data_IF_152495002106
#
_entry.id   IF_152495002106
#
_cell.length_a   1.000
_cell.length_b   1.000
_cell.length_c   1.000
_cell.angle_alpha   90.00
_cell.angle_beta   90.00
_cell.angle_gamma   90.00
#
_symmetry.space_group_name_H-M   'P 1'
#
loop_
_entity.id
_entity.type
_entity.pdbx_description
1 polymer ?
#
# COMPACT_ATOMS: atom_id res chain seq x y z
N UNK A 1 5.85 -24.46 -2.61
CA UNK A 1 6.73 -23.51 -2.07
C UNK A 1 5.86 -23.08 -0.97
N UNK A 2 6.78 -22.87 -0.11
CA UNK A 2 6.49 -22.26 1.64
C UNK A 2 5.78 -20.78 1.38
N UNK A 3 5.06 -20.63 2.33
CA UNK A 3 4.17 -18.95 2.42
C UNK A 3 5.28 -18.72 3.26
N UNK A 4 6.66 -17.12 3.01
CA UNK A 4 6.80 -16.52 3.38
C UNK A 4 6.22 -15.81 4.28
N UNK A 5 6.61 -15.30 5.74
CA UNK A 5 6.01 -14.36 6.64
C UNK A 5 6.70 -13.76 7.24
N UNK A 6 6.87 -12.34 7.17
CA UNK A 6 7.24 -11.42 8.49
C UNK A 6 5.81 -10.87 9.47
N UNK A 7 6.81 -10.75 10.93
CA UNK A 7 5.34 -10.72 11.92
C UNK A 7 5.98 -9.03 12.42
N UNK A 8 5.05 -8.17 12.17
CA UNK A 8 5.23 -6.80 12.81
C UNK A 8 4.33 -6.41 14.24
N UNK A 9 4.54 -6.90 15.20
CA UNK A 9 3.91 -6.88 16.16
C UNK A 9 4.52 -6.45 17.65
N UNK A 10 4.33 -5.14 18.69
CA UNK A 10 4.97 -4.29 19.32
C UNK A 10 5.14 -5.47 20.70
N UNK A 11 3.61 -6.32 21.05
CA UNK A 11 3.77 -7.38 21.84
C UNK A 11 4.76 -8.10 21.73
N UNK A 12 5.32 -8.30 22.48
CA UNK A 12 6.26 -9.58 22.51
C UNK A 12 5.67 -10.83 22.82
N UNK A 13 4.81 -11.16 23.91
CA UNK A 13 4.12 -12.39 23.95
C UNK A 13 3.26 -12.97 22.87
N UNK A 14 2.84 -11.87 21.97
CA UNK A 14 1.65 -12.35 21.01
C UNK A 14 1.84 -12.24 20.01
N UNK A 15 3.45 -11.59 19.91
CA UNK A 15 4.29 -11.90 18.56
C UNK A 15 4.88 -13.28 18.77
N UNK A 16 5.25 -13.33 20.12
CA UNK A 16 5.75 -15.07 20.44
C UNK A 16 4.87 -16.22 20.14
N UNK A 17 3.55 -16.26 20.32
CA UNK A 17 2.71 -16.77 20.37
C UNK A 17 2.11 -17.04 18.71
N UNK A 18 2.18 -15.64 17.94
CA UNK A 18 1.99 -16.09 16.54
C UNK A 18 3.16 -17.25 15.99
N UNK A 19 4.30 -16.81 16.47
CA UNK A 19 5.14 -17.35 15.75
C UNK A 19 5.13 -19.00 15.96
N UNK A 20 5.26 -19.45 17.25
CA UNK A 20 4.89 -20.70 17.80
C UNK A 20 3.69 -20.93 17.30
N UNK A 21 2.76 -20.16 16.35
CA UNK A 21 1.40 -21.32 15.88
C UNK A 21 1.90 -21.24 14.69
N UNK A 22 2.54 -20.07 13.75
CA UNK A 22 2.69 -20.16 12.22
C UNK A 22 4.04 -21.67 11.98
N UNK A 23 5.14 -21.51 12.89
CA UNK A 23 6.02 -22.47 12.71
C UNK A 23 5.37 -24.05 12.85
N UNK A 24 4.74 -24.77 13.19
CA UNK A 24 3.62 -25.56 13.45
C UNK A 24 3.12 -26.08 11.74
N UNK A 25 2.95 -25.05 11.15
CA UNK A 25 2.42 -24.87 9.39
C UNK A 25 3.82 -25.66 8.81
N UNK A 26 3.27 -26.58 7.56
CA UNK A 26 4.70 -27.00 6.91
C UNK A 26 4.73 -26.10 5.93
N UNK A 27 3.78 -25.62 5.65
CA UNK A 27 3.17 -24.82 4.38
C UNK A 27 3.95 -22.99 4.88
N UNK A 28 4.00 -22.73 5.86
CA UNK A 28 4.35 -21.53 6.66
C UNK A 28 5.83 -21.62 6.59
N UNK A 29 6.63 -20.01 6.67
CA UNK A 29 8.09 -20.09 7.04
C UNK A 29 8.08 -18.64 7.50
N UNK A 30 7.97 -18.41 9.16
CA UNK A 30 8.48 -17.19 9.56
C UNK A 30 10.02 -16.54 8.90
N UNK A 31 9.97 -15.82 8.39
CA UNK A 31 11.21 -14.84 7.81
C UNK A 31 11.90 -13.97 8.74
N UNK A 32 10.99 -13.00 9.37
CA UNK A 32 11.35 -11.76 10.59
C UNK A 32 10.56 -11.50 11.27
N UNK A 33 11.07 -10.97 12.44
CA UNK A 33 9.88 -10.15 13.23
C UNK A 33 10.65 -9.01 13.55
N UNK A 34 9.38 -8.18 13.79
CA UNK A 34 9.58 -6.53 13.78
C UNK A 34 8.96 -6.59 14.91
N UNK A 35 9.04 -5.04 16.06
CA UNK A 35 8.35 -4.72 17.05
C UNK A 35 7.62 -3.43 16.57
N UNK A 36 7.73 -3.03 15.83
CA UNK A 36 7.15 -1.19 15.13
C UNK A 36 7.54 -1.75 13.26
N UNK A 37 6.82 -0.10 12.90
CA UNK A 37 6.87 -0.40 11.49
C UNK A 37 7.96 0.04 10.58
N UNK A 38 8.80 0.85 11.44
CA UNK A 38 10.16 1.40 10.96
C UNK A 38 10.97 0.20 10.67
N UNK A 39 11.28 -0.93 11.13
CA UNK A 39 12.17 -2.33 11.61
C UNK A 39 11.40 -3.29 10.23
N UNK A 40 9.71 -3.02 10.59
CA UNK A 40 8.46 -4.41 9.69
C UNK A 40 9.16 -3.38 7.96
N UNK A 41 9.28 -2.47 7.86
CA UNK A 41 9.59 -1.69 6.54
C UNK A 41 10.94 -1.91 6.40
N UNK A 42 12.03 -2.05 7.33
CA UNK A 42 13.60 -2.63 7.12
C UNK A 42 13.63 -4.36 6.52
N UNK A 43 12.97 -5.00 7.41
CA UNK A 43 12.92 -6.17 7.18
C UNK A 43 11.91 -6.74 6.19
N UNK A 44 10.61 -6.20 5.63
CA UNK A 44 10.26 -6.69 4.30
C UNK A 44 11.06 -6.17 3.03
N UNK A 45 12.13 -5.24 2.76
CA UNK A 45 12.53 -4.66 2.05
C UNK A 45 13.84 -5.75 1.37
N UNK A 46 14.25 -5.94 2.67
CA UNK A 46 15.68 -7.07 3.12
C UNK A 46 15.20 -8.44 2.74
N UNK A 47 13.80 -9.19 3.44
CA UNK A 47 13.50 -10.06 3.13
C UNK A 47 12.43 -11.08 1.84
N UNK A 48 11.62 -9.38 1.01
CA UNK A 48 10.95 -9.75 0.24
C UNK A 48 9.78 -10.89 0.93
N UNK A 49 9.00 -10.91 1.58
CA UNK A 49 8.07 -11.66 1.96
C UNK A 49 6.94 -12.08 0.89
N UNK A 50 6.27 -13.33 1.17
CA UNK A 50 5.15 -12.96 0.34
C UNK A 50 3.96 -12.47 1.21
N UNK A 51 3.98 -12.19 2.35
CA UNK A 51 2.72 -11.69 3.22
C UNK A 51 4.20 -11.10 4.36
N UNK A 52 2.90 -9.87 4.74
CA UNK A 52 3.47 -9.33 6.18
C UNK A 52 2.06 -9.16 7.04
N UNK A 53 2.34 -10.14 8.23
CA UNK A 53 1.25 -9.69 9.41
C UNK A 53 1.61 -8.60 10.21
N UNK A 54 1.07 -7.45 10.47
CA UNK A 54 1.14 -6.45 10.77
C UNK A 54 0.20 -5.93 11.44
N UNK A 55 0.35 -5.60 12.85
CA UNK A 55 -0.17 -4.65 14.12
C UNK A 55 -0.82 -3.21 13.39
N UNK A 56 -1.97 -3.17 13.73
CA UNK A 56 -2.37 -1.90 13.80
C UNK A 56 -1.09 -0.50 14.32
N UNK A 57 -1.46 -1.12 15.92
CA UNK A 57 -0.91 0.01 17.16
C UNK A 57 0.86 -0.10 17.36
N UNK A 58 1.48 -0.07 16.94
CA UNK A 58 2.94 -0.18 17.10
C UNK A 58 3.80 1.78 16.99
N UNK A 59 4.83 1.33 17.84
CA UNK A 59 5.47 2.59 18.45
C UNK A 59 5.89 3.39 16.86
N UNK A 60 7.12 4.60 16.91
CA UNK A 60 7.83 5.25 16.20
C UNK A 60 6.86 5.21 14.84
N UNK A 61 6.12 3.61 14.40
CA UNK A 61 6.05 3.93 13.06
C UNK A 61 5.04 2.94 12.79
N UNK A 62 3.69 3.86 13.28
CA UNK A 62 2.34 2.46 12.67
C UNK A 62 2.15 1.60 11.71
N UNK A 63 1.30 0.62 11.76
CA UNK A 63 1.01 -0.26 10.84
C UNK A 63 0.44 0.29 9.59
N UNK A 64 -0.30 0.72 9.73
CA UNK A 64 -1.01 1.90 8.81
C UNK A 64 -0.14 2.39 7.80
N UNK A 65 0.39 3.31 8.04
CA UNK A 65 1.71 4.25 7.53
C UNK A 65 2.92 3.29 7.29
N UNK A 66 3.62 1.99 8.02
CA UNK A 66 4.53 0.90 7.22
C UNK A 66 3.62 0.45 6.24
N UNK A 67 2.55 0.06 6.17
CA UNK A 67 2.08 -0.45 4.84
C UNK A 67 2.07 0.02 4.02
N UNK A 68 1.61 1.41 3.79
CA UNK A 68 1.80 2.29 2.64
C UNK A 68 2.57 2.10 2.31
N UNK A 69 4.32 2.21 2.95
CA UNK A 69 5.41 2.35 2.59
C UNK A 69 6.09 1.07 2.10
N UNK A 70 5.13 -0.09 2.76
CA UNK A 70 5.59 -1.43 2.51
C UNK A 70 5.42 -1.88 0.98
N UNK A 71 3.62 -1.14 0.74
CA UNK A 71 3.44 -1.56 -0.77
C UNK A 71 3.43 -0.60 -1.72
N UNK A 72 3.97 0.29 -1.52
CA UNK A 72 4.96 1.30 -2.74
C UNK A 72 6.00 1.03 -3.23
N UNK A 73 6.66 0.07 -2.34
CA UNK A 73 7.89 -0.52 -2.35
C UNK A 73 8.25 -1.54 -3.02
N UNK A 74 7.48 -2.41 -2.16
CA UNK A 74 6.96 -3.86 -2.64
C UNK A 74 5.85 -4.50 -2.90
N UNK A 75 5.16 -3.71 -4.45
CA UNK A 75 3.46 -4.64 -4.64
C UNK A 75 3.47 -5.68 -4.79
N UNK A 76 4.21 -6.73 -4.54
CA UNK A 76 3.80 -8.20 -4.69
C UNK A 76 3.75 -8.67 -3.27
N UNK A 77 4.59 -7.85 -2.53
CA UNK A 77 4.18 -8.39 -1.04
C UNK A 77 2.82 -8.12 -0.07
N UNK A 78 2.12 -9.02 0.02
CA UNK A 78 0.61 -8.55 0.33
C UNK A 78 0.84 -8.58 2.26
N UNK A 79 -0.26 -7.43 2.47
CA UNK A 79 -0.02 -7.10 3.96
C UNK A 79 -1.61 -7.28 4.78
N UNK A 80 -1.47 -7.90 6.15
CA UNK A 80 -2.65 -8.20 6.51
C UNK A 80 -2.56 -7.66 7.88
N UNK A 81 -3.69 -7.14 8.04
CA UNK A 81 -3.61 -6.08 9.54
C UNK A 81 -4.17 -6.90 10.46
N UNK A 82 -3.78 -6.61 11.38
CA UNK A 82 -3.81 -7.44 12.85
C UNK A 82 -4.27 -6.44 13.96
N UNK A 83 -5.53 -6.68 14.41
CA UNK A 83 -5.93 -5.58 15.47
C UNK A 83 -7.22 -6.13 16.74
N UNK A 84 -6.91 -5.57 17.70
CA UNK A 84 -7.62 -5.79 19.03
C UNK A 84 -9.26 -5.04 18.70
N UNK A 85 -9.40 -4.56 17.99
CA UNK A 85 -10.13 -3.43 17.70
C UNK A 85 -10.78 -3.76 16.34
N UNK A 86 -12.34 -3.49 15.99
CA UNK A 86 -13.26 -2.84 14.83
C UNK A 86 -13.34 -1.87 14.68
N UNK A 87 -12.71 -0.99 15.41
CA UNK A 87 -12.73 0.42 14.92
C UNK A 87 -12.98 0.95 13.04
N UNK A 88 -13.77 1.49 13.14
CA UNK A 88 -14.15 1.73 11.59
C UNK A 88 -13.30 2.54 11.01
N UNK A 89 -13.09 3.68 11.75
CA UNK A 89 -11.69 4.20 11.12
C UNK A 89 -10.32 4.02 10.68
N UNK A 90 -9.75 3.23 11.22
CA UNK A 90 -8.40 1.84 11.29
C UNK A 90 -8.61 0.88 9.48
N UNK A 91 -9.98 0.69 9.57
CA UNK A 91 -10.32 -0.33 8.62
C UNK A 91 -10.27 0.48 7.37
N UNK A 92 -10.82 1.09 7.39
CA UNK A 92 -10.74 2.35 6.50
C UNK A 92 -9.47 3.01 5.91
N UNK A 93 -8.83 3.39 6.98
CA UNK A 93 -7.14 3.59 6.80
C UNK A 93 -6.47 2.61 6.08
N UNK A 94 -6.61 1.35 6.88
CA UNK A 94 -5.54 0.28 6.09
C UNK A 94 -5.93 -0.16 4.99
N UNK A 95 -7.18 -0.10 4.54
CA UNK A 95 -7.24 -0.79 3.02
C UNK A 95 -7.16 0.75 2.08
N UNK A 96 -7.08 1.76 2.83
CA UNK A 96 -6.64 2.85 1.92
C UNK A 96 -5.20 3.13 1.75
N UNK A 97 -4.41 2.52 2.84
CA UNK A 97 -2.81 2.13 2.66
C UNK A 97 -2.60 0.91 1.65
N UNK A 98 -3.89 -0.05 1.13
CA UNK A 98 -3.00 -0.90 0.81
C UNK A 98 -2.70 -2.32 1.10
N UNK A 99 -3.64 -2.26 2.15
CA UNK A 99 -3.75 -3.81 2.73
C UNK A 99 -4.58 -4.87 2.49
N UNK A 100 -4.19 -5.90 2.06
CA UNK A 100 -5.16 -6.82 1.67
C UNK A 100 -6.21 -7.34 2.22
N UNK A 101 -6.08 -7.60 3.56
CA UNK A 101 -7.20 -7.97 4.60
C UNK A 101 -6.73 -7.15 5.96
N UNK A 102 -7.85 -7.95 6.30
CA UNK A 102 -7.70 -7.33 8.21
C UNK A 102 -8.10 -8.58 9.25
N UNK A 103 -7.49 -8.86 9.78
CA UNK A 103 -7.86 -9.77 11.31
C UNK A 103 -7.87 -9.32 12.33
N UNK A 104 -9.02 -9.52 13.25
CA UNK A 104 -8.96 -9.34 14.48
C UNK A 104 -8.20 -10.21 15.50
N UNK A 105 -7.20 -9.70 16.42
CA UNK A 105 -6.49 -10.54 17.33
C UNK A 105 -7.15 -11.99 18.36
N UNK A 106 -8.48 -11.97 17.98
CA UNK A 106 -9.62 -12.82 18.85
C UNK A 106 -9.85 -13.90 17.81
N UNK A 107 -9.39 -14.01 16.50
CA UNK A 107 -9.94 -14.48 15.83
C UNK A 107 -9.15 -15.98 16.29
N UNK A 108 -9.93 -17.38 15.59
CA UNK A 108 -9.72 -18.80 16.10
C UNK A 108 -8.64 -18.83 14.99
N UNK A 109 -7.57 -20.12 15.39
CA UNK A 109 -6.36 -20.61 14.79
C UNK A 109 -6.51 -20.92 13.99
N UNK A 110 -7.98 -22.04 13.47
CA UNK A 110 -8.46 -22.36 11.87
C UNK A 110 -8.32 -21.04 11.33
N UNK A 111 -9.29 -20.52 11.51
CA UNK A 111 -9.80 -19.03 10.79
C UNK A 111 -8.26 -18.37 10.07
N UNK A 112 -7.67 -17.80 11.40
CA UNK A 112 -6.66 -17.19 10.81
C UNK A 112 -5.97 -18.11 10.27
N UNK A 113 -5.18 -19.27 9.85
CA UNK A 113 -4.42 -19.50 8.54
C UNK A 113 -5.34 -19.62 7.86
N UNK A 114 -6.95 -20.00 7.82
CA UNK A 114 -7.68 -19.67 6.48
C UNK A 114 -6.97 -18.27 5.88
N UNK A 115 -6.96 -17.48 6.60
CA UNK A 115 -7.43 -15.57 5.98
C UNK A 115 -5.90 -15.91 5.36
N UNK A 116 -4.78 -16.40 5.95
CA UNK A 116 -3.61 -16.25 5.75
C UNK A 116 -3.17 -16.61 4.41
N UNK A 117 -3.65 -18.20 3.86
CA UNK A 117 -3.69 -19.03 2.84
C UNK A 117 -4.32 -18.47 1.58
N UNK A 118 -5.97 -17.93 2.21
CA UNK A 118 -6.32 -16.66 0.98
C UNK A 118 -5.76 -15.60 0.44
N UNK A 119 -5.49 -14.97 1.40
CA UNK A 119 -4.66 -13.51 1.17
C UNK A 119 -3.18 -14.02 0.02
N UNK A 120 -2.68 -15.13 0.79
CA UNK A 120 -1.59 -15.44 -0.20
C UNK A 120 -2.16 -15.76 -1.60
N UNK A 121 -3.51 -16.41 -1.91
CA UNK A 121 -3.32 -16.69 -3.22
C UNK A 121 -4.19 -15.67 -3.72
N UNK A 122 -4.37 -14.13 -3.06
CA UNK A 122 -5.03 -12.88 -4.04
C UNK A 122 -6.19 -12.67 -3.50
N UNK A 123 -6.81 -12.85 -2.73
CA UNK A 123 -8.39 -12.94 -2.33
C UNK A 123 -8.34 -11.75 -0.89
N UNK A 124 -8.87 -10.80 -1.24
CA UNK A 124 -9.21 -9.90 -0.69
C UNK A 124 -10.14 -10.69 0.70
N UNK A 125 -9.45 -10.32 1.75
CA UNK A 125 -10.15 -11.36 3.19
C UNK A 125 -10.31 -10.51 4.32
N UNK A 126 -11.68 -10.25 4.87
CA UNK A 126 -12.07 -9.49 5.73
C UNK A 126 -12.81 -10.40 7.02
N UNK A 127 -12.13 -10.28 8.11
CA UNK A 127 -13.12 -10.98 8.93
C UNK A 127 -14.80 -11.25 8.92
N UNK A 128 -14.81 -12.37 9.42
CA UNK A 128 -16.63 -12.68 9.26
C UNK A 128 -17.06 -12.29 10.36
N UNK A 129 -16.67 -11.17 11.25
CA UNK A 129 -16.81 -10.35 12.66
C UNK A 129 -17.27 -9.30 12.30
N UNK A 130 -16.36 -8.90 10.69
CA UNK A 130 -16.79 -7.57 10.39
C UNK A 130 -18.41 -7.18 10.00
N UNK A 131 -18.58 -6.21 10.39
CA UNK A 131 -20.47 -5.86 10.26
C UNK A 131 -20.30 -5.49 8.90
N UNK A 132 -21.81 -5.83 7.72
CA UNK A 132 -21.59 -5.89 6.35
C UNK A 132 -21.25 -4.40 5.55
N UNK A 133 -21.86 -3.33 6.69
CA UNK A 133 -21.71 -2.52 5.54
C UNK A 133 -19.85 -1.94 5.26
N UNK A 134 -18.96 -2.52 6.50
CA UNK A 134 -17.80 -2.54 6.41
C UNK A 134 -17.33 -3.01 5.20
N UNK A 135 -17.36 -4.39 5.15
CA UNK A 135 -17.45 -5.38 3.62
C UNK A 135 -17.92 -4.14 2.35
N UNK A 136 -19.11 -3.39 2.48
CA UNK A 136 -19.30 -2.60 1.27
C UNK A 136 -18.22 -1.14 1.44
N UNK A 137 -17.98 -0.77 2.35
CA UNK A 137 -17.19 0.33 2.43
C UNK A 137 -15.68 -0.17 2.21
N UNK A 138 -14.92 -1.58 2.68
CA UNK A 138 -13.80 -1.86 1.93
C UNK A 138 -13.64 -2.08 0.67
N UNK A 139 -14.84 -2.54 0.34
CA UNK A 139 -15.37 -2.94 -1.27
C UNK A 139 -14.73 -2.21 -1.79
N UNK A 140 -15.54 -0.81 -1.89
CA UNK A 140 -15.91 0.10 -2.68
C UNK A 140 -13.98 1.04 -2.49
N UNK A 141 -13.92 1.31 -1.43
CA UNK A 141 -12.24 1.71 -1.24
C UNK A 141 -11.67 0.77 -1.82
N UNK A 142 -11.55 -0.24 -2.25
CA UNK A 142 -10.77 -1.31 -2.76
C UNK A 142 -10.99 -1.18 -4.77
N UNK A 143 -12.35 -0.93 -4.46
CA UNK A 143 -12.85 -0.59 -5.26
C UNK A 143 -12.66 1.00 -6.52
N UNK A 144 -12.45 1.96 -5.53
CA UNK A 144 -11.94 3.47 -5.95
C UNK A 144 -10.59 3.19 -5.89
N UNK A 145 -9.73 2.44 -4.90
CA UNK A 145 -7.97 2.20 -5.07
C UNK A 145 -7.75 1.91 -6.57
N UNK A 146 -8.70 0.33 -7.22
CA UNK A 146 -8.65 -0.15 -8.36
C UNK A 146 -8.61 1.00 -9.62
N UNK A 147 -9.95 1.86 -9.21
CA UNK A 147 -9.77 2.92 -10.32
C UNK A 147 -9.25 4.01 -10.09
N UNK A 148 -7.80 3.66 -9.08
CA UNK A 148 -7.15 5.04 -8.94
C UNK A 148 -5.70 4.48 -9.13
N UNK A 149 -6.08 3.01 -9.36
CA UNK A 149 -4.83 2.05 -10.42
C UNK A 149 -4.92 2.61 -11.93
N UNK A 150 -6.28 2.94 -12.23
CA UNK A 150 -6.22 3.58 -13.42
C UNK A 150 -5.23 4.15 -13.97
N UNK A 151 -4.80 3.89 -14.58
CA UNK A 151 -3.22 4.63 -14.87
C UNK A 151 -2.68 6.90 -15.17
N UNK A 152 -2.37 7.01 -14.02
CA UNK A 152 -2.47 8.49 -13.08
C UNK A 152 -2.36 9.47 -14.33
N UNK A 153 -1.87 8.68 -15.42
CA UNK A 153 -2.13 9.52 -16.74
C UNK A 153 -3.19 9.25 -17.16
N UNK A 154 -4.55 8.83 -16.90
CA UNK A 154 -5.72 8.93 -17.93
C UNK A 154 -6.72 9.75 -17.71
N UNK A 155 -6.21 10.70 -16.37
CA UNK A 155 -6.84 11.90 -15.85
C UNK A 155 -6.13 13.37 -16.73
N UNK A 156 -5.18 12.90 -17.61
CA UNK A 156 -4.08 14.20 -18.44
C UNK A 156 -4.84 13.80 -19.74
N UNK A 157 -5.03 15.11 -19.94
CA UNK A 157 -5.20 15.34 -21.27
C UNK A 157 -3.62 15.20 -21.84
N UNK A 158 -3.94 14.94 -23.46
CA UNK A 158 -2.74 15.21 -24.56
C UNK A 158 -2.01 16.11 -24.07
N UNK A 159 -2.54 17.36 -24.08
CA UNK A 159 -1.46 18.29 -24.19
C UNK A 159 -0.61 18.17 -22.42
N UNK A 160 -1.76 18.00 -21.73
CA UNK A 160 -0.75 17.80 -20.24
C UNK A 160 0.38 16.63 -20.48
N UNK A 161 0.06 15.75 -21.00
CA UNK A 161 1.01 14.56 -20.98
C UNK A 161 2.27 14.65 -22.07
N UNK A 162 2.08 15.33 -23.25
CA UNK A 162 2.94 16.31 -23.21
C UNK A 162 4.10 16.82 -22.98
N UNK A 163 3.62 17.82 -21.79
CA UNK A 163 4.30 18.80 -20.85
C UNK A 163 4.53 17.81 -20.12
N UNK A 164 3.92 16.91 -19.35
CA UNK A 164 5.09 16.09 -18.42
C UNK A 164 5.93 15.21 -18.74
N UNK A 165 5.68 14.52 -20.03
CA UNK A 165 6.91 13.72 -20.82
C UNK A 165 7.88 14.62 -21.21
N UNK A 166 8.15 15.71 -21.73
CA UNK A 166 9.27 17.04 -21.51
C UNK A 166 9.80 17.48 -20.00
N UNK A 167 8.84 17.29 -19.05
CA UNK A 167 9.61 17.54 -17.92
C UNK A 167 10.20 16.30 -17.28
N UNK A 168 9.82 15.08 -18.01
CA UNK A 168 10.38 14.06 -17.49
C UNK A 168 11.70 13.66 -18.10
N UNK A 169 11.65 14.35 -19.43
CA UNK A 169 13.38 14.44 -19.89
C UNK A 169 13.98 15.64 -19.67
N UNK A 170 13.90 16.23 -18.62
CA UNK A 170 14.67 16.79 -17.64
C UNK A 170 14.78 18.52 -17.96
N UNK A 171 13.97 18.84 -19.08
CA UNK A 171 13.36 20.40 -20.09
C UNK A 171 13.14 20.88 -18.96
N UNK A 172 13.51 22.31 -19.22
CA UNK A 172 13.02 23.63 -18.09
C UNK A 172 11.65 24.15 -18.53
N UNK A 173 10.91 25.05 -17.88
CA UNK A 173 9.68 25.45 -18.79
C UNK A 173 9.88 26.28 -19.94
N UNK A 174 11.06 27.18 -20.20
CA UNK A 174 11.55 27.59 -21.31
C UNK A 174 11.54 26.75 -22.46
N UNK A 175 12.95 25.58 -22.55
CA UNK A 175 12.61 24.81 -23.57
C UNK A 175 11.08 23.98 -23.96
N UNK A 176 10.59 23.69 -22.58
CA UNK A 176 8.90 23.27 -23.11
C UNK A 176 8.04 24.48 -24.14
N UNK A 177 8.18 25.36 -23.75
CA UNK A 177 7.42 26.22 -24.10
C UNK A 177 7.54 26.58 -25.60
N UNK A 178 9.37 26.46 -26.13
CA UNK A 178 9.59 26.54 -27.51
C UNK A 178 9.48 25.37 -27.56
N UNK A 179 9.83 24.25 -27.76
CA UNK A 179 9.49 22.99 -28.24
C UNK A 179 7.94 22.37 -28.55
N UNK A 180 6.90 23.05 -28.07
CA UNK A 180 5.39 23.14 -27.72
C UNK A 180 4.48 24.46 -28.96
N UNK A 181 5.76 25.26 -28.78
CA UNK A 181 5.21 26.70 -29.23
C UNK A 181 3.72 27.26 -29.16
N UNK A 182 4.20 27.02 -27.27
CA UNK A 182 3.43 28.18 -26.47
C UNK A 182 3.67 28.77 -25.73
N UNK A 183 3.23 30.04 -24.85
CA UNK A 183 3.94 30.66 -23.61
C UNK A 183 4.89 29.92 -22.78
N UNK A 184 5.48 30.43 -21.83
CA UNK A 184 5.67 29.86 -20.52
C UNK A 184 4.72 29.89 -19.46
N UNK A 185 4.09 30.76 -19.89
CA UNK A 185 3.45 31.11 -18.63
C UNK A 185 2.06 29.66 -18.85
N UNK A 186 1.91 29.48 -20.04
CA UNK A 186 0.76 28.32 -20.52
C UNK A 186 1.54 26.97 -19.56
N UNK A 187 2.91 27.07 -20.04
CA UNK A 187 3.55 25.82 -19.43
C UNK A 187 3.26 26.03 -17.95
N UNK A 188 3.36 26.90 -17.12
CA UNK A 188 3.45 26.45 -15.96
C UNK A 188 1.69 26.30 -15.56
N UNK A 189 0.85 27.01 -16.09
CA UNK A 189 -0.59 26.71 -16.04
C UNK A 189 -0.84 24.82 -15.83
N UNK A 190 -0.42 24.89 -17.21
CA UNK A 190 -0.47 23.27 -17.46
C UNK A 190 0.15 22.15 -15.87
N UNK A 191 1.57 22.83 -16.08
CA UNK A 191 1.87 21.86 -15.13
C UNK A 191 1.30 22.25 -13.29
N UNK A 192 0.69 23.24 -13.17
CA UNK A 192 -0.49 23.49 -12.44
C UNK A 192 -1.36 22.40 -12.15
N UNK A 193 -2.47 22.46 -13.83
CA UNK A 193 -3.37 21.63 -13.11
C UNK A 193 -3.09 19.90 -13.40
N UNK A 194 -1.52 19.94 -13.63
CA UNK A 194 -1.25 18.20 -13.63
C UNK A 194 -0.62 17.99 -12.03
N UNK A 195 -0.31 18.83 -11.28
CA UNK A 195 0.10 19.02 -10.13
C UNK A 195 -1.29 18.58 -9.32
N UNK A 196 -2.39 19.09 -9.64
CA UNK A 196 -3.82 18.93 -8.82
C UNK A 196 -3.67 18.02 -9.46
N UNK A 197 -3.89 16.99 -10.68
CA UNK A 197 -4.86 15.96 -11.32
C UNK A 197 -3.91 14.71 -10.48
N UNK A 198 -2.69 14.95 -10.57
CA UNK A 198 -2.18 13.81 -10.10
C UNK A 198 -2.14 13.92 -8.78
N UNK A 199 -2.50 14.97 -7.52
CA UNK A 199 -2.57 14.80 -6.03
C UNK A 199 -0.72 14.93 -5.78
N UNK A 200 0.12 15.50 -6.34
CA UNK A 200 1.17 16.11 -6.02
C UNK A 200 1.72 17.61 -5.51
N UNK A 201 2.56 17.77 -4.88
CA UNK A 201 3.35 18.99 -4.67
C UNK A 201 4.13 20.02 -5.34
N UNK A 202 4.37 19.25 -6.36
CA UNK A 202 5.76 20.04 -7.64
C UNK A 202 5.99 18.70 -8.42
N UNK A 203 7.16 19.61 -9.47
CA UNK A 203 7.46 18.78 -10.71
C UNK A 203 8.33 17.71 -10.55
N UNK A 204 9.07 17.36 -9.24
CA UNK A 204 9.95 16.63 -9.12
C UNK A 204 8.79 15.36 -8.51
N UNK A 205 7.67 15.25 -7.62
CA UNK A 205 6.60 14.40 -7.76
C UNK A 205 5.84 14.18 -9.07
N UNK A 206 5.50 14.93 -9.69
CA UNK A 206 4.82 14.51 -11.12
C UNK A 206 5.76 13.50 -12.03
N UNK A 207 6.83 14.13 -12.29
CA UNK A 207 7.81 13.20 -13.05
C UNK A 207 7.91 11.97 -12.40
N UNK A 208 8.40 11.92 -11.16
CA UNK A 208 7.74 10.30 -11.00
C UNK A 208 7.21 9.71 -11.00
N UNK A 209 5.95 10.14 -10.67
CA UNK A 209 4.41 9.81 -10.98
C UNK A 209 4.15 9.36 -12.33
N UNK A 210 4.87 10.00 -13.19
CA UNK A 210 5.22 9.71 -15.09
C UNK A 210 5.91 8.69 -15.15
N UNK A 211 7.05 8.26 -14.59
CA UNK A 211 8.11 7.48 -14.51
C UNK A 211 7.62 6.13 -14.11
N UNK A 212 7.08 5.51 -13.29
CA UNK A 212 6.45 4.72 -12.43
C UNK A 212 5.68 4.18 -13.30
N UNK A 213 4.82 4.97 -13.90
CA UNK A 213 3.03 4.74 -14.78
C UNK A 213 3.34 4.47 -16.24
N UNK A 214 4.96 4.46 -16.44
CA UNK A 214 5.15 4.18 -18.27
C UNK A 214 6.00 2.62 -18.39
#
# INVERSE_FOLDING_TARGET
MAITLLIAEDQRLFRQSLRLLLEREQDLTVVGEATDGREAFDLAMKHKPDLVLMDVDMPRLDGVTATKLIRACLPETKVLMLSVHDEDTRIVAAVQAGAFGYILKDADHAEFLRIIRATHRGEHVLSPFMPDRFARSAVAAVDEARAAEKPLLSSLTEREREILSCAAAGRGNKEIADQLCVSIETVKTHLHHIYQKLSVNGRVEAVLAYLQAK
#
